data_IF_898032644439
#
_entry.id   IF_898032644439
#
_cell.length_a   1.000
_cell.length_b   1.000
_cell.length_c   1.000
_cell.angle_alpha   90.00
_cell.angle_beta   90.00
_cell.angle_gamma   90.00
#
_symmetry.space_group_name_H-M   'P 1'
#
loop_
_entity.id
_entity.type
_entity.pdbx_description
1 polymer ?
#
# COMPACT_ATOMS: atom_id res chain seq x y z
N UNK A 1 -38.89 25.01 11.36
CA UNK A 1 -39.81 24.69 9.96
C UNK A 1 -38.56 23.73 9.11
N UNK A 2 -39.50 22.76 9.20
CA UNK A 2 -39.11 21.33 8.82
C UNK A 2 -39.36 22.06 6.79
N UNK A 3 -38.72 21.75 6.13
CA UNK A 3 -38.78 21.47 4.06
C UNK A 3 -38.71 19.86 4.32
N UNK A 4 -40.16 19.79 3.89
CA UNK A 4 -40.57 18.33 3.24
C UNK A 4 -40.20 18.27 1.80
N UNK A 5 -39.28 17.56 0.88
CA UNK A 5 -39.28 17.14 -0.70
C UNK A 5 -40.27 15.95 -1.07
N UNK A 6 -40.92 16.15 -1.98
CA UNK A 6 -41.66 15.25 -2.57
C UNK A 6 -41.19 14.64 -3.86
N UNK A 7 -41.20 13.67 -3.50
CA UNK A 7 -40.94 12.95 -5.20
C UNK A 7 -41.98 12.05 -5.49
N UNK A 8 -42.44 12.53 -6.65
CA UNK A 8 -43.30 11.74 -7.23
C UNK A 8 -43.43 10.50 -7.63
N UNK A 9 -43.51 9.04 -7.96
CA UNK A 9 -43.35 8.09 -9.00
C UNK A 9 -44.26 8.27 -9.89
N UNK A 10 -43.90 7.53 -11.02
CA UNK A 10 -44.87 7.16 -12.28
C UNK A 10 -44.08 6.28 -13.10
N UNK A 11 -44.84 4.81 -12.50
CA UNK A 11 -44.97 3.72 -12.89
C UNK A 11 -45.32 3.13 -14.18
N UNK A 12 -44.80 2.97 -15.00
CA UNK A 12 -45.40 2.11 -16.45
C UNK A 12 -44.73 0.85 -16.93
N UNK A 13 -45.13 -0.42 -16.90
CA UNK A 13 -44.70 -1.79 -16.85
C UNK A 13 -44.63 -2.02 -18.53
N UNK A 14 -43.32 -3.01 -18.66
CA UNK A 14 -43.72 -3.34 -20.09
C UNK A 14 -44.36 -4.67 -20.90
N UNK A 15 -44.34 -4.42 -22.39
CA UNK A 15 -44.37 -5.63 -22.70
C UNK A 15 -43.99 -5.96 -23.88
N UNK A 16 -43.18 -7.13 -24.11
CA UNK A 16 -42.87 -7.99 -25.09
C UNK A 16 -42.59 -8.12 -26.99
N UNK A 17 -41.76 -8.24 -27.17
CA UNK A 17 -41.55 -8.85 -28.60
C UNK A 17 -42.25 -9.44 -29.60
N UNK A 18 -42.20 -9.33 -30.92
CA UNK A 18 -41.57 -10.13 -32.13
C UNK A 18 -41.79 -9.78 -33.28
N UNK A 19 -41.26 -10.52 -34.70
CA UNK A 19 -41.99 -9.93 -35.75
C UNK A 19 -41.29 -8.82 -36.48
N UNK A 20 -40.33 -9.33 -37.34
CA UNK A 20 -40.05 -9.59 -38.31
C UNK A 20 -40.62 -9.11 -39.68
N UNK A 21 -40.44 -8.46 -40.86
CA UNK A 21 -39.84 -8.65 -41.89
C UNK A 21 -39.86 -7.58 -43.27
N UNK A 22 -38.27 -7.73 -43.78
CA UNK A 22 -37.59 -6.79 -44.00
C UNK A 22 -38.59 -6.99 -46.14
N UNK A 23 -38.60 -5.57 -46.50
CA UNK A 23 -38.96 -5.72 -47.73
C UNK A 23 -37.84 -4.07 -48.71
N UNK A 24 -37.03 -5.10 -49.27
CA UNK A 24 -36.10 -4.25 -50.55
C UNK A 24 -36.51 -3.65 -51.88
N UNK A 25 -36.66 -2.50 -51.92
CA UNK A 25 -37.12 -1.96 -53.46
C UNK A 25 -36.34 -0.96 -53.70
N UNK A 26 -35.44 -0.96 -54.56
CA UNK A 26 -34.57 -0.25 -55.14
C UNK A 26 -35.39 0.22 -56.76
N UNK A 27 -35.20 0.94 -57.72
CA UNK A 27 -34.84 2.52 -58.02
C UNK A 27 -36.16 2.96 -58.94
N UNK A 28 -36.11 4.53 -58.92
CA UNK A 28 -36.23 4.97 -60.28
C UNK A 28 -35.88 6.32 -60.14
N UNK A 29 -35.20 6.75 -61.11
CA UNK A 29 -34.73 8.03 -61.80
C UNK A 29 -34.90 8.11 -63.10
N UNK A 30 -35.23 9.51 -63.67
CA UNK A 30 -33.98 10.35 -64.49
C UNK A 30 -34.84 11.48 -64.29
N UNK A 31 -33.79 12.78 -64.47
CA UNK A 31 -33.91 14.13 -65.32
C UNK A 31 -33.68 15.38 -64.53
N UNK A 32 -32.88 16.12 -64.65
CA UNK A 32 -31.87 16.42 -66.13
C UNK A 32 -30.89 17.83 -65.10
N UNK A 33 -30.08 17.70 -66.20
CA UNK A 33 -29.15 18.84 -66.49
C UNK A 33 -27.67 18.92 -65.62
N UNK A 34 -26.70 18.72 -66.49
CA UNK A 34 -25.48 18.83 -65.55
C UNK A 34 -24.65 20.05 -66.18
N UNK A 35 -23.67 20.64 -66.17
CA UNK A 35 -22.30 20.79 -66.80
C UNK A 35 -21.14 19.79 -66.28
N UNK A 36 -20.32 19.07 -67.73
CA UNK A 36 -19.12 18.17 -67.51
C UNK A 36 -17.84 19.71 -68.01
N UNK A 37 -16.86 19.53 -67.57
CA UNK A 37 -15.55 19.38 -68.34
C UNK A 37 -14.59 19.92 -67.54
N UNK A 38 -13.20 18.51 -67.85
CA UNK A 38 -12.25 18.02 -66.90
C UNK A 38 -10.66 18.73 -66.70
N UNK A 39 -9.83 17.61 -66.82
CA UNK A 39 -8.33 17.81 -66.50
C UNK A 39 -7.44 17.87 -65.56
N UNK A 40 -6.81 16.64 -65.02
CA UNK A 40 -5.82 16.20 -65.68
C UNK A 40 -4.85 15.69 -64.73
N UNK A 41 -4.09 14.63 -63.56
CA UNK A 41 -3.11 13.86 -63.39
C UNK A 41 -1.72 14.76 -63.56
N UNK A 42 -0.99 15.11 -61.68
CA UNK A 42 0.40 14.33 -62.08
C UNK A 42 1.10 14.99 -60.01
N UNK A 43 1.95 13.67 -60.17
CA UNK A 43 2.38 13.13 -59.10
C UNK A 43 3.70 14.16 -58.94
N UNK A 44 4.00 14.56 -57.95
CA UNK A 44 5.62 14.10 -57.08
C UNK A 44 5.41 15.46 -55.82
N UNK A 45 6.12 14.34 -55.59
CA UNK A 45 6.80 14.41 -53.53
C UNK A 45 7.24 15.39 -53.29
N UNK A 46 6.45 15.99 -51.94
CA UNK A 46 7.87 16.62 -51.10
C UNK A 46 6.59 16.53 -49.47
N UNK A 47 7.22 15.08 -48.64
CA UNK A 47 6.82 15.24 -47.48
C UNK A 47 7.40 16.04 -46.60
N UNK A 48 6.63 17.05 -45.95
CA UNK A 48 7.14 17.98 -44.39
C UNK A 48 6.47 17.01 -43.68
N UNK A 49 7.27 15.87 -42.64
CA UNK A 49 6.84 15.35 -41.54
C UNK A 49 6.27 16.66 -40.19
N UNK A 50 4.84 16.20 -40.46
CA UNK A 50 4.40 16.79 -39.26
C UNK A 50 4.29 15.65 -38.00
N UNK A 51 5.27 15.40 -37.45
CA UNK A 51 4.88 14.79 -36.06
C UNK A 51 3.95 14.76 -35.61
N UNK A 52 2.96 15.16 -35.52
CA UNK A 52 1.39 14.72 -34.55
C UNK A 52 1.74 13.45 -33.49
N UNK A 53 2.55 13.73 -32.59
CA UNK A 53 1.73 13.14 -31.58
C UNK A 53 0.80 12.61 -31.18
N UNK A 54 -0.05 11.36 -31.13
CA UNK A 54 -1.07 11.00 -30.84
C UNK A 54 -1.79 11.44 -29.70
N UNK A 55 -3.29 11.33 -29.48
CA UNK A 55 -3.67 11.73 -28.92
C UNK A 55 -3.57 11.01 -26.77
N UNK A 56 -3.15 12.07 -26.65
CA UNK A 56 -3.00 11.55 -24.74
C UNK A 56 -4.08 10.91 -23.99
N UNK A 57 -3.88 10.20 -23.28
CA UNK A 57 -4.69 9.32 -22.10
C UNK A 57 -4.17 9.15 -20.69
N UNK A 58 -4.87 9.26 -19.83
CA UNK A 58 -5.19 9.85 -18.48
C UNK A 58 -5.42 11.20 -19.22
N UNK A 59 -6.05 12.01 -18.61
CA UNK A 59 -6.03 13.54 -18.62
C UNK A 59 -4.89 14.21 -18.74
N UNK A 60 -4.94 14.51 -19.67
CA UNK A 60 -3.18 14.76 -20.06
C UNK A 60 -2.03 13.93 -19.65
N UNK A 61 -1.97 12.66 -19.67
CA UNK A 61 -1.14 11.44 -19.57
C UNK A 61 -0.24 11.18 -20.87
N UNK A 62 1.03 10.77 -20.59
CA UNK A 62 1.58 9.81 -21.40
C UNK A 62 1.88 8.18 -21.26
N UNK A 63 1.83 7.95 -22.31
CA UNK A 63 2.67 6.08 -22.56
C UNK A 63 4.08 6.29 -20.93
N UNK A 64 4.10 5.27 -20.44
CA UNK A 64 5.21 4.68 -19.60
C UNK A 64 6.24 4.27 -20.45
N UNK A 65 5.89 4.04 -21.51
CA UNK A 65 7.31 3.27 -22.88
C UNK A 65 7.51 2.01 -22.77
N UNK A 66 6.49 0.99 -21.71
CA UNK A 66 7.18 -0.10 -21.20
C UNK A 66 6.22 -0.44 -20.09
N UNK A 67 5.96 -1.55 -19.63
CA UNK A 67 5.66 -1.91 -18.32
C UNK A 67 6.40 -1.34 -16.74
N UNK A 68 5.41 -1.09 -15.98
CA UNK A 68 6.27 -0.63 -14.45
C UNK A 68 5.81 -1.71 -13.27
N UNK A 69 7.28 -2.55 -13.51
CA UNK A 69 7.22 -3.49 -12.68
C UNK A 69 6.01 -3.83 -11.12
N UNK A 70 5.64 -2.10 -10.74
CA UNK A 70 5.06 -3.05 -8.61
C UNK A 70 3.72 -2.45 -9.54
N UNK A 71 2.77 -2.39 -10.60
CA UNK A 71 2.26 -1.89 -11.37
C UNK A 71 1.08 -2.98 -11.50
N UNK A 72 -0.07 -2.73 -10.63
CA UNK A 72 -1.31 -3.90 -10.56
C UNK A 72 -2.43 -3.61 -11.01
N UNK A 73 -3.01 -4.66 -12.06
CA UNK A 73 -4.50 -4.30 -12.47
C UNK A 73 -5.30 -5.38 -11.91
N UNK A 74 -6.26 -5.12 -11.62
CA UNK A 74 -7.24 -5.89 -10.53
C UNK A 74 -8.38 -5.93 -12.05
N UNK A 75 -8.50 -7.78 -11.84
CA UNK A 75 -9.97 -7.42 -12.87
C UNK A 75 -10.77 -8.28 -11.89
N UNK A 76 -12.09 -8.91 -12.26
CA UNK A 76 -12.82 -9.53 -12.05
C UNK A 76 -12.93 -10.64 -12.87
N UNK A 77 -12.91 -11.36 -12.49
CA UNK A 77 -12.99 -13.53 -12.86
C UNK A 77 -14.41 -14.12 -12.24
N UNK A 78 -15.26 -13.89 -13.11
CA UNK A 78 -17.07 -14.79 -12.89
C UNK A 78 -16.20 -15.92 -13.23
N UNK A 79 -16.65 -17.48 -12.62
CA UNK A 79 -16.35 -18.35 -12.64
C UNK A 79 -16.52 -19.02 -14.61
N UNK A 80 -15.82 -18.30 -15.47
CA UNK A 80 -16.95 -18.85 -17.09
C UNK A 80 -16.83 -17.80 -17.94
N UNK A 81 -16.67 -16.53 -16.79
CA UNK A 81 -17.95 -14.80 -18.00
C UNK A 81 -16.16 -14.29 -18.73
N UNK A 82 -16.19 -14.51 -19.36
CA UNK A 82 -15.31 -13.07 -20.29
C UNK A 82 -15.72 -12.09 -19.60
N UNK A 83 -14.82 -11.43 -18.97
CA UNK A 83 -14.67 -9.45 -18.41
C UNK A 83 -15.55 -9.15 -19.62
N UNK A 84 -16.45 -7.85 -19.56
CA UNK A 84 -16.44 -7.42 -20.73
C UNK A 84 -15.43 -6.10 -20.45
N UNK A 85 -14.63 -6.19 -20.05
CA UNK A 85 -13.26 -5.27 -20.59
C UNK A 85 -12.01 -5.75 -20.26
N UNK A 86 -11.57 -5.71 -21.50
CA UNK A 86 -9.66 -6.64 -21.18
C UNK A 86 -9.24 -5.11 -20.29
N UNK A 87 -9.78 -4.59 -19.60
CA UNK A 87 -9.10 -3.47 -18.85
C UNK A 87 -9.14 -3.67 -17.25
N UNK A 88 -8.67 -3.39 -16.67
CA UNK A 88 -8.21 -3.44 -15.10
C UNK A 88 -9.65 -2.43 -15.04
N UNK A 89 -10.43 -2.87 -13.62
CA UNK A 89 -11.67 -1.76 -13.29
C UNK A 89 -10.70 -1.32 -11.58
N UNK A 90 -9.80 -1.67 -10.97
CA UNK A 90 -9.38 -1.13 -10.45
C UNK A 90 -7.42 -1.48 -10.49
N UNK A 91 -6.66 -0.17 -9.79
CA UNK A 91 -5.50 -0.61 -10.18
C UNK A 91 -4.67 -0.92 -8.50
N UNK A 92 -3.71 -1.37 -8.30
CA UNK A 92 -3.07 -1.82 -7.10
C UNK A 92 -1.20 -1.44 -7.16
N UNK A 93 -0.21 -1.91 -6.45
CA UNK A 93 0.65 -1.67 -6.57
C UNK A 93 1.39 -3.16 -5.75
N UNK A 94 2.32 -4.22 -6.33
CA UNK A 94 3.26 -4.73 -5.24
C UNK A 94 4.16 -3.48 -4.44
N UNK A 95 3.99 -4.27 -3.00
CA UNK A 95 4.88 -3.25 -2.23
C UNK A 95 6.15 -4.54 -1.57
N UNK A 96 5.84 -5.99 -1.92
CA UNK A 96 6.88 -6.80 -1.57
C UNK A 96 6.31 -8.09 -2.11
N UNK A 97 7.31 -9.22 -2.41
CA UNK A 97 6.82 -10.07 -3.53
C UNK A 97 5.11 -11.07 -3.10
N UNK A 98 4.89 -10.73 -1.75
CA UNK A 98 3.62 -11.35 -2.24
C UNK A 98 2.46 -10.28 -1.75
N UNK A 99 2.62 -9.47 -1.51
CA UNK A 99 1.55 -7.98 -1.05
C UNK A 99 1.60 -6.98 -2.18
N UNK A 100 0.35 -7.52 -2.34
CA UNK A 100 -0.43 -5.71 -3.25
C UNK A 100 -0.97 -5.14 -2.27
N UNK A 101 -0.73 -3.58 -2.15
CA UNK A 101 -1.29 -2.37 -1.85
C UNK A 101 -2.08 -2.04 -2.54
N UNK A 102 -3.77 -1.69 -2.39
CA UNK A 102 -4.63 -0.71 -3.12
C UNK A 102 -5.82 -0.84 -2.35
N UNK A 103 -6.79 0.17 -2.31
CA UNK A 103 -8.45 0.79 -2.20
C UNK A 103 -9.11 -0.20 -1.55
N UNK A 104 -9.57 0.16 -0.28
CA UNK A 104 -10.21 -1.10 0.37
C UNK A 104 -11.71 -0.98 -0.47
N UNK A 105 -12.36 0.27 -0.74
CA UNK A 105 -13.29 0.10 -1.99
C UNK A 105 -13.12 -0.31 -3.57
N UNK A 106 -12.16 -0.90 -3.86
CA UNK A 106 -11.81 -2.01 -5.10
C UNK A 106 -12.07 -3.42 -4.57
N UNK A 107 -12.38 -3.52 -2.81
CA UNK A 107 -12.64 -4.92 -2.55
C UNK A 107 -13.74 -5.09 -2.63
N UNK A 108 -14.73 -5.04 -3.45
CA UNK A 108 -16.16 -5.73 -3.57
C UNK A 108 -15.90 -7.06 -3.36
N UNK A 109 -17.38 -7.55 -2.81
CA UNK A 109 -18.10 -8.56 -2.61
C UNK A 109 -17.73 -9.75 -4.22
N UNK A 110 -16.27 -9.78 -5.06
CA UNK A 110 -16.58 -10.39 -5.91
C UNK A 110 -16.05 -12.22 -5.27
N UNK A 111 -16.29 -13.24 -5.82
CA UNK A 111 -15.71 -14.62 -5.55
C UNK A 111 -14.43 -14.68 -5.66
N UNK A 112 -14.26 -14.11 -7.11
CA UNK A 112 -12.86 -14.05 -7.69
C UNK A 112 -12.33 -13.26 -8.30
N UNK A 113 -11.03 -12.30 -7.89
CA UNK A 113 -10.00 -11.58 -8.44
C UNK A 113 -8.51 -12.46 -9.92
N UNK A 114 -8.31 -11.43 -10.41
CA UNK A 114 -7.27 -11.89 -11.59
C UNK A 114 -6.44 -10.57 -10.81
N UNK A 115 -5.29 -10.79 -10.21
CA UNK A 115 -4.34 -10.29 -10.28
C UNK A 115 -3.20 -10.12 -11.06
N UNK A 116 -2.97 -8.92 -12.09
CA UNK A 116 -2.30 -8.92 -12.99
C UNK A 116 -1.33 -8.03 -12.78
N UNK A 117 0.21 -8.26 -13.15
CA UNK A 117 1.38 -8.01 -12.81
C UNK A 117 1.61 -7.32 -14.15
N UNK A 118 2.66 -6.49 -14.17
CA UNK A 118 4.08 -6.46 -15.18
C UNK A 118 2.85 -6.65 -16.96
N UNK A 119 1.90 -5.36 -16.98
CA UNK A 119 1.50 -5.25 -17.90
C UNK A 119 1.38 -3.94 -18.34
N UNK A 120 1.51 -4.02 -19.72
CA UNK A 120 1.72 -2.61 -20.60
C UNK A 120 0.31 -2.43 -21.56
N UNK A 121 0.57 -3.36 -22.29
CA UNK A 121 -1.12 -3.09 -23.51
C UNK A 121 -1.80 -4.00 -22.94
N UNK A 122 -2.62 -3.87 -22.69
CA UNK A 122 -3.86 -5.26 -22.33
C UNK A 122 -4.37 -6.32 -23.15
N UNK A 123 -3.84 -6.04 -24.46
CA UNK A 123 -4.08 -6.93 -26.02
C UNK A 123 -2.90 -7.91 -25.59
N UNK A 124 -2.01 -7.16 -25.44
CA UNK A 124 -0.15 -7.89 -25.28
C UNK A 124 0.03 -8.51 -24.22
N UNK A 125 0.02 -9.96 -23.58
CA UNK A 125 0.04 -10.71 -22.32
C UNK A 125 1.67 -11.32 -22.14
N UNK A 126 2.44 -10.51 -23.15
CA UNK A 126 3.97 -11.13 -23.22
C UNK A 126 4.58 -10.41 -21.83
N UNK A 127 5.41 -11.21 -20.78
CA UNK A 127 5.56 -11.06 -19.73
C UNK A 127 4.96 -10.65 -18.73
N UNK A 128 3.18 -11.09 -19.11
CA UNK A 128 2.51 -10.58 -17.74
C UNK A 128 2.15 -11.72 -16.86
N UNK A 129 2.48 -11.37 -15.84
CA UNK A 129 1.27 -12.57 -15.08
C UNK A 129 0.26 -12.34 -14.13
N UNK A 130 -0.66 -13.64 -14.49
CA UNK A 130 -1.91 -13.44 -13.85
C UNK A 130 -1.94 -14.21 -12.97
N UNK A 131 -2.58 -14.30 -11.74
CA UNK A 131 -2.79 -14.40 -10.80
C UNK A 131 -4.24 -14.60 -10.10
N UNK A 132 -5.24 -15.75 -9.74
CA UNK A 132 -6.14 -15.95 -9.76
C UNK A 132 -6.42 -16.26 -8.46
N UNK A 133 -7.36 -15.25 -7.20
CA UNK A 133 -7.36 -14.77 -6.16
C UNK A 133 -8.86 -14.66 -5.98
N UNK A 134 -8.73 -16.23 -4.70
CA UNK A 134 -10.79 -16.28 -4.48
C UNK A 134 -10.51 -15.60 -3.12
N UNK A 135 -11.81 -15.04 -2.98
CA UNK A 135 -11.97 -14.23 -1.54
C UNK A 135 -13.02 -15.70 -1.02
N UNK A 136 -11.88 -16.56 -0.37
CA UNK A 136 -11.89 -17.61 0.44
C UNK A 136 -12.76 -17.46 1.79
N UNK A 137 -13.40 -18.45 1.92
CA UNK A 137 -14.05 -18.64 3.33
C UNK A 137 -13.33 -18.16 4.17
N UNK A 138 -12.20 -18.03 4.48
CA UNK A 138 -11.63 -17.77 5.44
C UNK A 138 -11.06 -16.01 5.40
N UNK A 139 -11.22 -15.78 4.18
CA UNK A 139 -10.86 -14.22 4.38
C UNK A 139 -9.41 -13.64 4.37
N UNK A 140 -7.96 -14.82 4.29
CA UNK A 140 -6.82 -14.39 4.61
C UNK A 140 -5.92 -13.74 3.61
N UNK A 141 -6.73 -13.54 2.66
CA UNK A 141 -5.87 -13.47 1.32
C UNK A 141 -6.06 -11.92 0.68
N UNK A 142 -7.39 -11.43 1.64
CA UNK A 142 -7.70 -10.35 1.61
C UNK A 142 -8.59 -9.09 2.20
N UNK A 143 -7.64 -8.16 2.83
CA UNK A 143 -7.08 -7.74 4.10
C UNK A 143 -8.06 -5.81 3.92
N UNK A 144 -9.19 -5.90 4.26
CA UNK A 144 -9.22 -4.55 4.63
C UNK A 144 -9.07 -4.12 5.88
N UNK A 145 -8.88 -2.78 5.71
CA UNK A 145 -8.36 -2.03 6.72
C UNK A 145 -10.10 -2.15 7.65
N UNK A 146 -9.78 -2.57 9.37
CA UNK A 146 -11.40 -2.88 9.98
C UNK A 146 -12.18 -1.60 10.27
N UNK A 147 -11.35 -0.32 9.64
CA UNK A 147 -12.07 0.97 10.44
C UNK A 147 -12.31 1.30 9.06
N UNK A 148 -11.99 0.38 7.51
CA UNK A 148 -12.88 1.66 6.84
C UNK A 148 -14.63 1.60 6.63
N UNK A 149 -14.64 3.05 5.84
CA UNK A 149 -15.99 3.69 5.86
C UNK A 149 -16.69 3.94 4.90
N UNK A 150 -17.89 2.88 4.20
CA UNK A 150 -17.77 3.46 3.00
C UNK A 150 -18.43 4.17 2.33
N UNK A 151 -19.33 5.34 3.57
CA UNK A 151 -20.00 6.15 3.27
C UNK A 151 -19.07 7.39 2.86
N UNK A 152 -18.10 7.33 3.76
CA UNK A 152 -16.61 8.56 3.93
C UNK A 152 -16.21 8.45 3.23
N UNK A 153 -15.32 7.15 2.84
CA UNK A 153 -14.18 6.65 2.18
C UNK A 153 -13.26 6.93 3.24
N UNK A 154 -13.36 7.25 4.31
CA UNK A 154 -12.02 6.99 5.57
C UNK A 154 -11.76 5.38 5.48
N UNK A 155 -10.34 5.67 6.14
CA UNK A 155 -9.32 4.15 5.70
C UNK A 155 -9.36 3.38 4.87
N UNK A 156 -9.46 4.57 2.79
CA UNK A 156 -9.99 3.27 2.05
C UNK A 156 -8.53 2.79 1.96
N UNK A 157 -7.76 1.94 2.09
CA UNK A 157 -7.11 0.90 2.00
C UNK A 157 -7.11 -1.01 2.11
N UNK A 158 -6.16 -1.66 1.41
CA UNK A 158 -6.87 -2.91 1.28
C UNK A 158 -5.04 -3.49 1.01
N UNK A 159 -4.97 -4.41 1.56
CA UNK A 159 -3.61 -5.57 1.24
C UNK A 159 -4.63 -7.03 0.66
N UNK A 160 -3.56 -7.51 -0.24
CA UNK A 160 -4.13 -8.59 -1.06
C UNK A 160 -2.47 -9.17 -1.22
N UNK A 161 -3.06 -10.51 -0.66
CA UNK A 161 -1.67 -11.76 -0.20
C UNK A 161 -1.94 -12.48 -1.19
N UNK A 162 -0.99 -12.37 -2.17
CA UNK A 162 -0.63 -13.60 -3.19
C UNK A 162 -0.22 -15.04 -3.00
N UNK A 163 -0.80 -15.92 -3.60
CA UNK A 163 -0.48 -17.68 -3.20
C UNK A 163 1.13 -17.37 -3.23
N UNK A 164 1.41 -16.84 -4.23
CA UNK A 164 2.92 -17.21 -4.30
C UNK A 164 3.89 -16.02 -4.58
N UNK A 165 5.31 -15.90 -4.30
CA UNK A 165 5.98 -14.61 -4.86
C UNK A 165 6.42 -14.59 -6.25
N UNK A 166 6.10 -12.84 -6.60
CA UNK A 166 6.27 -12.29 -7.85
C UNK A 166 7.22 -11.94 -7.69
N UNK A 167 8.68 -11.98 -8.42
CA UNK A 167 10.02 -11.90 -8.06
C UNK A 167 10.65 -11.33 -9.13
N UNK A 168 11.64 -10.48 -9.47
CA UNK A 168 12.64 -10.07 -10.87
C UNK A 168 12.10 -8.84 -11.37
N UNK A 169 11.13 -7.90 -10.34
CA UNK A 169 10.16 -6.68 -10.46
C UNK A 169 10.84 -5.79 -9.14
N UNK A 170 10.94 -4.53 -9.86
CA UNK A 170 11.11 -3.56 -8.69
C UNK A 170 9.90 -3.29 -7.78
N UNK A 171 9.61 -3.70 -6.62
CA UNK A 171 8.43 -3.23 -5.64
C UNK A 171 8.37 -1.54 -5.41
N UNK A 172 6.69 -1.03 -5.09
CA UNK A 172 7.07 0.37 -4.65
C UNK A 172 7.21 0.60 -3.27
N UNK A 173 7.79 1.64 -2.73
CA UNK A 173 8.37 1.66 -1.45
C UNK A 173 7.49 2.15 -0.63
N UNK A 174 6.87 2.28 0.59
CA UNK A 174 6.23 2.51 1.55
C UNK A 174 6.57 4.05 1.79
N UNK A 175 6.07 5.63 1.34
CA UNK A 175 6.31 6.58 2.30
C UNK A 175 6.12 6.11 3.49
N UNK A 176 7.13 6.61 4.53
CA UNK A 176 6.75 6.62 5.47
C UNK A 176 6.78 7.90 6.65
N UNK A 177 7.20 8.64 5.79
CA UNK A 177 7.04 10.12 6.42
C UNK A 177 6.56 11.39 5.71
N UNK A 178 5.27 11.42 6.35
CA UNK A 178 4.35 12.35 5.83
C UNK A 178 5.05 13.89 5.47
N UNK A 179 6.03 14.13 5.62
CA UNK A 179 7.18 15.35 5.20
C UNK A 179 7.33 15.05 3.61
N UNK A 180 7.92 14.01 3.17
CA UNK A 180 8.10 14.14 2.20
C UNK A 180 7.20 13.47 1.12
N UNK A 181 6.25 14.38 0.78
CA UNK A 181 5.65 14.44 -0.26
C UNK A 181 5.71 14.75 -1.57
N UNK A 182 6.54 15.60 -1.86
CA UNK A 182 7.39 16.25 -2.56
C UNK A 182 5.96 17.35 -3.79
N UNK A 183 6.63 18.48 -3.75
CA UNK A 183 5.70 19.28 -4.94
C UNK A 183 4.79 18.66 -6.39
N UNK A 184 5.66 17.82 -6.47
CA UNK A 184 5.11 16.73 -7.92
C UNK A 184 4.96 15.57 -7.71
N UNK A 185 4.13 15.05 -8.11
CA UNK A 185 3.48 13.31 -8.13
C UNK A 185 2.82 13.30 -8.98
N UNK A 186 3.24 11.53 -9.41
CA UNK A 186 2.92 10.69 -10.71
C UNK A 186 1.86 9.73 -10.36
N UNK A 187 0.85 10.18 -10.77
CA UNK A 187 -0.08 8.75 -10.91
C UNK A 187 -0.17 7.57 -12.45
N UNK A 188 -0.54 6.47 -12.21
CA UNK A 188 -0.28 5.48 -12.90
C UNK A 188 -1.44 4.31 -13.17
N UNK A 189 -1.83 4.36 -14.07
CA UNK A 189 -2.66 3.70 -14.68
C UNK A 189 -3.44 3.76 -16.08
N UNK A 190 -4.41 2.47 -16.09
CA UNK A 190 -5.61 2.41 -17.49
C UNK A 190 -6.65 3.08 -17.59
N UNK A 191 -6.75 4.01 -16.09
CA UNK A 191 -8.01 4.82 -16.46
C UNK A 191 -8.60 5.12 -17.82
N UNK A 192 -9.41 6.03 -17.46
CA UNK A 192 -10.65 6.30 -18.75
C UNK A 192 -9.34 7.98 -18.80
N UNK A 193 -9.23 8.08 -20.52
CA UNK A 193 -8.59 8.93 -21.05
C UNK A 193 -9.36 10.74 -21.07
N UNK A 194 -10.43 10.43 -20.74
CA UNK A 194 -11.58 11.24 -20.71
C UNK A 194 -12.91 11.17 -20.22
N UNK A 195 -13.80 12.40 -19.57
CA UNK A 195 -15.19 12.07 -19.28
C UNK A 195 -16.15 11.13 -19.81
N UNK A 196 -16.22 10.04 -19.56
CA UNK A 196 -17.15 8.86 -19.72
C UNK A 196 -16.73 8.11 -20.98
N UNK A 197 -15.41 8.51 -21.27
CA UNK A 197 -14.75 7.67 -22.42
C UNK A 197 -13.89 6.20 -22.30
N UNK A 198 -13.83 5.61 -23.74
CA UNK A 198 -12.94 4.02 -23.00
C UNK A 198 -11.53 4.50 -22.35
N UNK A 199 -11.38 2.94 -21.30
CA UNK A 199 -10.07 2.90 -20.66
C UNK A 199 -9.08 2.61 -21.47
N UNK A 200 -7.92 3.21 -21.04
CA UNK A 200 -6.56 2.48 -22.21
C UNK A 200 -6.40 1.45 -22.40
N UNK A 201 -5.79 1.05 -23.67
CA UNK A 201 -5.32 -0.51 -23.77
C UNK A 201 -3.78 -0.36 -22.96
N UNK A 202 -3.22 1.14 -23.31
CA UNK A 202 -2.05 1.31 -22.93
C UNK A 202 -1.51 1.80 -21.27
N UNK A 203 -0.53 1.34 -20.42
CA UNK A 203 -0.25 1.89 -19.05
C UNK A 203 0.30 3.31 -19.06
N UNK A 204 -0.66 4.46 -18.49
CA UNK A 204 -0.20 5.46 -18.89
C UNK A 204 0.13 6.39 -17.41
N UNK A 205 1.12 7.34 -17.82
CA UNK A 205 1.51 8.00 -16.40
C UNK A 205 1.00 9.31 -16.65
N UNK A 206 0.55 10.15 -15.40
CA UNK A 206 0.40 11.71 -15.47
C UNK A 206 1.00 12.30 -14.33
N UNK A 207 1.59 13.81 -14.27
CA UNK A 207 1.67 13.98 -13.30
C UNK A 207 0.54 15.07 -12.66
N UNK A 208 1.07 15.47 -11.12
CA UNK A 208 -0.05 16.07 -10.37
C UNK A 208 0.59 17.23 -9.06
N UNK A 209 -0.13 18.09 -9.03
CA UNK A 209 0.76 18.75 -8.29
C UNK A 209 0.21 18.69 -6.66
N UNK A 210 0.67 18.01 -5.78
CA UNK A 210 0.49 18.12 -4.40
C UNK A 210 -0.26 19.61 -3.97
N UNK A 211 -1.96 19.15 -2.77
CA UNK A 211 -2.67 20.00 -2.26
C UNK A 211 -2.85 19.61 -0.61
N UNK A 212 -2.44 20.72 -0.37
CA UNK A 212 -2.59 20.93 1.42
C UNK A 212 -4.33 20.49 1.81
N UNK A 213 -4.33 19.68 2.43
CA UNK A 213 -5.50 19.18 3.18
C UNK A 213 -6.50 20.83 3.21
N UNK A 214 -5.94 21.41 3.43
CA UNK A 214 -6.42 23.03 4.24
C UNK A 214 -7.08 23.21 2.58
N UNK A 215 -5.75 23.65 1.54
CA UNK A 215 -6.59 23.90 0.17
C UNK A 215 -7.47 23.27 -0.41
N UNK A 216 -7.36 21.64 -0.41
CA UNK A 216 -8.45 20.78 -0.83
C UNK A 216 -9.97 20.74 -0.19
N UNK A 217 -9.54 21.21 1.15
CA UNK A 217 -11.20 21.47 1.70
C UNK A 217 -11.90 22.73 1.32
N UNK A 218 -11.32 23.40 1.07
CA UNK A 218 -11.89 24.89 0.58
C UNK A 218 -13.35 24.56 -0.26
N UNK A 219 -13.07 23.21 -1.26
CA UNK A 219 -14.42 23.02 -2.25
C UNK A 219 -14.93 21.73 -1.18
N UNK A 220 -14.35 21.02 -0.75
CA UNK A 220 -14.84 20.25 0.06
C UNK A 220 -15.04 20.10 1.21
N UNK A 221 -15.37 21.42 2.06
CA UNK A 221 -16.40 21.18 3.32
C UNK A 221 -15.68 20.73 4.51
N UNK A 222 -14.58 20.40 4.17
CA UNK A 222 -13.83 19.74 5.48
C UNK A 222 -14.28 18.30 5.30
N UNK A 223 -14.69 17.62 4.53
CA UNK A 223 -14.31 15.93 4.19
C UNK A 223 -13.17 15.75 4.17
N UNK A 224 -12.06 15.92 3.36
CA UNK A 224 -10.58 15.56 3.74
C UNK A 224 -9.99 15.47 5.15
N UNK A 225 -9.85 14.30 5.48
CA UNK A 225 -9.24 14.09 6.84
C UNK A 225 -7.65 13.89 6.68
N UNK A 226 -7.11 13.66 7.96
CA UNK A 226 -5.22 13.81 7.58
C UNK A 226 -4.94 12.58 7.46
N UNK A 227 -6.12 10.87 7.44
CA UNK A 227 -5.47 10.16 6.39
C UNK A 227 -5.26 9.84 4.87
N UNK A 228 -6.01 11.25 4.51
CA UNK A 228 -6.03 11.83 2.97
C UNK A 228 -4.89 12.69 2.52
N UNK A 229 -4.85 12.80 1.39
CA UNK A 229 -4.28 13.71 0.59
C UNK A 229 -4.27 13.98 -0.64
N UNK A 230 -4.51 15.21 -1.40
CA UNK A 230 -5.05 15.83 -2.36
C UNK A 230 -3.84 16.08 -3.44
N UNK A 231 -4.39 15.98 -4.91
CA UNK A 231 -3.11 16.14 -5.84
C UNK A 231 -4.29 16.86 -6.65
N UNK A 232 -4.15 18.17 -7.85
CA UNK A 232 -4.22 18.32 -8.51
C UNK A 232 -3.43 19.19 -9.43
N UNK A 233 -4.04 19.21 -11.27
CA UNK A 233 -3.00 19.98 -12.33
C UNK A 233 -3.82 20.16 -13.17
N UNK A 234 -4.33 21.47 -13.42
CA UNK A 234 -5.12 21.48 -14.43
C UNK A 234 -4.57 20.68 -16.21
N UNK A 235 -5.63 20.15 -16.40
CA UNK A 235 -6.03 19.62 -17.55
C UNK A 235 -5.29 17.87 -16.79
N UNK A 236 -4.73 17.47 -16.13
CA UNK A 236 -4.45 16.24 -15.66
C UNK A 236 -4.86 15.62 -14.38
N UNK A 237 -4.79 14.45 -14.39
CA UNK A 237 -5.47 13.74 -13.15
C UNK A 237 -6.27 12.34 -13.11
N UNK A 238 -6.22 11.71 -12.26
CA UNK A 238 -7.01 10.15 -11.89
C UNK A 238 -8.31 10.52 -12.52
N UNK A 239 -8.11 8.91 -13.58
CA UNK A 239 -9.90 9.15 -13.75
C UNK A 239 -10.81 7.64 -13.30
N UNK A 240 -12.00 7.67 -14.27
CA UNK A 240 -12.41 6.22 -13.78
C UNK A 240 -11.47 5.00 -14.06
N UNK A 241 -11.10 4.47 -13.41
CA UNK A 241 -10.36 3.02 -13.40
C UNK A 241 -8.83 3.05 -12.70
N UNK A 242 -8.68 3.82 -12.71
CA UNK A 242 -7.37 4.46 -11.60
C UNK A 242 -7.24 3.94 -9.84
N UNK A 243 -8.61 4.04 -9.63
CA UNK A 243 -9.11 3.34 -8.25
C UNK A 243 -8.10 2.34 -7.97
N UNK A 244 -7.46 2.34 -6.64
CA UNK A 244 -6.88 1.97 -6.26
C UNK A 244 -5.25 1.78 -6.36
N UNK A 245 -4.77 2.50 -7.62
CA UNK A 245 -3.57 2.92 -8.12
C UNK A 245 -2.82 3.58 -7.59
N UNK A 246 -1.12 3.51 -7.56
CA UNK A 246 -0.33 3.96 -6.90
C UNK A 246 -0.24 5.63 -7.26
N UNK A 247 0.29 6.16 -5.99
CA UNK A 247 0.42 7.77 -6.23
C UNK A 247 1.67 7.92 -5.66
N UNK A 248 3.05 7.89 -6.58
CA UNK A 248 4.22 7.86 -6.58
C UNK A 248 5.25 9.65 -6.19
N UNK A 249 6.17 9.44 -5.90
CA UNK A 249 6.97 10.41 -6.01
C UNK A 249 7.56 10.94 -7.57
N UNK A 250 7.01 12.22 -7.99
CA UNK A 250 7.68 12.35 -9.27
C UNK A 250 9.50 12.93 -9.21
N UNK A 251 9.90 11.17 -9.17
CA UNK A 251 11.56 11.65 -9.45
C UNK A 251 11.56 9.95 -10.36
N UNK A 252 12.88 10.21 -11.35
CA UNK A 252 13.19 9.37 -12.13
C UNK A 252 14.34 8.67 -11.69
N UNK A 253 14.95 8.93 -10.44
CA UNK A 253 15.86 8.40 -9.59
C UNK A 253 15.77 8.16 -8.47
N UNK A 254 16.53 6.81 -8.26
CA UNK A 254 15.77 6.32 -7.02
C UNK A 254 15.13 5.69 -6.56
N UNK A 255 14.28 5.35 -5.54
CA UNK A 255 13.50 4.42 -5.36
C UNK A 255 12.30 4.62 -5.56
N UNK A 256 11.33 4.05 -6.41
CA UNK A 256 9.27 3.98 -6.29
C UNK A 256 9.37 4.46 -5.77
N UNK A 257 8.96 5.92 -4.48
CA UNK A 257 8.29 5.83 -3.45
C UNK A 257 7.03 6.43 -3.95
N UNK A 258 5.96 5.41 -3.23
CA UNK A 258 4.29 5.37 -3.11
C UNK A 258 3.73 6.43 -2.13
N UNK A 259 3.11 7.30 -2.29
CA UNK A 259 2.33 8.56 -1.05
C UNK A 259 1.32 8.39 -1.09
N UNK A 260 0.76 7.74 -1.83
CA UNK A 260 -0.71 7.47 -1.97
C UNK A 260 -1.55 6.69 -3.02
N UNK A 261 -2.23 6.42 -2.64
CA UNK A 261 -3.37 5.20 -3.29
C UNK A 261 -4.67 5.64 -3.57
N UNK A 262 -4.84 5.81 -5.10
CA UNK A 262 -6.26 6.58 -5.38
C UNK A 262 -7.54 6.68 -4.66
N UNK A 263 -8.25 7.44 -4.36
CA UNK A 263 -9.09 6.81 -3.69
C UNK A 263 -10.88 7.62 -4.39
N UNK A 264 -11.26 8.77 -4.45
CA UNK A 264 -12.50 9.19 -4.65
C UNK A 264 -12.22 11.06 -5.66
N UNK A 265 -12.72 11.22 -5.64
CA UNK A 265 -13.07 12.80 -6.32
C UNK A 265 -14.57 13.03 -6.47
N UNK A 266 -14.44 14.57 -6.73
CA UNK A 266 -16.18 15.21 -7.01
C UNK A 266 -16.78 14.56 -7.69
N UNK A 267 -17.82 13.75 -7.43
CA UNK A 267 -18.96 13.46 -8.63
C UNK A 267 -18.95 12.75 -8.55
N UNK A 268 -17.58 11.73 -8.33
CA UNK A 268 -17.18 10.48 -9.63
C UNK A 268 -17.16 9.94 -10.75
N UNK A 269 -17.67 11.51 -11.71
CA UNK A 269 -17.43 10.96 -13.06
C UNK A 269 -16.66 11.93 -13.46
N UNK A 270 -16.00 13.12 -13.13
CA UNK A 270 -15.44 14.40 -13.16
C UNK A 270 -14.34 14.07 -13.22
N UNK A 271 -13.52 14.09 -13.89
CA UNK A 271 -11.70 13.75 -14.18
C UNK A 271 -11.03 15.10 -14.11
N UNK A 272 -10.17 15.01 -13.75
CA UNK A 272 -9.22 16.34 -13.59
C UNK A 272 -10.13 18.04 -13.82
N UNK A 273 -10.69 18.10 -12.86
CA UNK A 273 -11.38 19.48 -12.32
C UNK A 273 -10.75 20.05 -11.55
N UNK A 274 -10.19 21.06 -11.89
CA UNK A 274 -8.72 22.25 -11.18
C UNK A 274 -9.67 22.56 -9.82
N UNK A 275 -10.89 22.68 -9.86
CA UNK A 275 -11.58 23.03 -8.17
C UNK A 275 -11.85 22.28 -7.57
N UNK A 276 -11.42 21.10 -8.23
CA UNK A 276 -11.94 19.45 -7.28
C UNK A 276 -11.11 18.65 -7.14
N UNK A 277 -9.69 18.93 -6.26
CA UNK A 277 -8.80 18.13 -6.70
C UNK A 277 -8.89 16.43 -6.39
N UNK A 278 -8.32 15.70 -6.69
CA UNK A 278 -8.48 14.25 -6.85
C UNK A 278 -7.96 13.72 -5.09
N UNK A 279 -8.65 13.13 -4.66
CA UNK A 279 -8.44 12.70 -3.27
C UNK A 279 -8.04 11.32 -2.93
N UNK A 280 -6.61 11.22 -1.87
CA UNK A 280 -5.79 9.86 -2.37
C UNK A 280 -5.84 9.35 -1.18
N UNK A 281 -6.01 8.16 -0.39
CA UNK A 281 -5.71 8.03 0.86
C UNK A 281 -4.37 7.87 0.88
N UNK A 282 -3.91 8.29 1.91
CA UNK A 282 -2.29 9.06 2.47
C UNK A 282 -1.13 7.44 3.43
N UNK A 283 -0.60 7.22 2.53
CA UNK A 283 0.36 6.13 3.26
C UNK A 283 1.00 6.72 3.99
N UNK A 284 1.70 7.23 4.35
CA UNK A 284 2.44 7.66 5.41
C UNK A 284 1.51 7.88 6.58
N UNK A 285 0.40 7.93 6.84
CA UNK A 285 -0.76 7.51 7.91
C UNK A 285 -1.08 6.37 8.00
N UNK A 286 -0.90 5.99 6.99
CA UNK A 286 -1.31 3.96 7.31
C UNK A 286 -0.12 3.17 7.56
N UNK A 287 0.91 3.09 6.88
CA UNK A 287 2.46 3.02 7.41
C UNK A 287 2.33 1.64 8.01
N UNK A 288 2.35 2.55 9.24
CA UNK A 288 2.42 1.26 10.54
C UNK A 288 1.11 0.16 10.64
N UNK A 289 0.26 0.06 9.83
CA UNK A 289 -1.00 -0.89 9.91
C UNK A 289 -0.82 -1.50 8.85
N UNK A 290 -0.30 -1.14 7.80
CA UNK A 290 0.47 -1.49 6.38
C UNK A 290 1.71 -2.61 6.60
N UNK A 291 2.36 -2.05 7.40
CA UNK A 291 3.28 -2.73 8.02
C UNK A 291 3.20 -4.34 8.74
N UNK A 292 2.40 -3.96 9.82
CA UNK A 292 2.14 -4.58 11.11
C UNK A 292 1.09 -6.24 10.10
N UNK A 293 0.03 -5.49 9.71
CA UNK A 293 -0.74 -6.17 8.48
C UNK A 293 0.74 -6.83 7.56
N UNK A 294 0.92 -6.03 6.72
CA UNK A 294 2.08 -7.19 6.14
C UNK A 294 2.58 -8.44 6.67
N UNK A 295 3.46 -7.81 7.86
CA UNK A 295 4.11 -8.94 8.60
C UNK A 295 3.24 -9.88 9.48
N UNK A 296 2.31 -9.78 10.00
CA UNK A 296 0.91 -11.05 10.40
C UNK A 296 0.51 -11.78 9.05
N UNK A 297 1.20 -11.44 8.25
CA UNK A 297 0.57 -12.56 6.91
C UNK A 297 1.21 -13.05 6.04
N UNK A 298 2.75 -12.62 5.92
CA UNK A 298 3.63 -13.11 4.81
C UNK A 298 5.15 -13.16 5.60
N UNK A 299 5.38 -12.22 6.77
CA UNK A 299 6.29 -11.80 7.45
C UNK A 299 7.57 -11.22 6.56
N UNK A 300 6.58 -9.97 5.78
CA UNK A 300 7.43 -9.11 5.42
C UNK A 300 7.09 -7.71 5.79
N UNK A 301 8.09 -6.91 5.70
CA UNK A 301 8.05 -5.85 6.77
C UNK A 301 8.11 -5.49 8.54
N UNK A 302 8.24 -6.99 8.76
CA UNK A 302 8.48 -7.34 9.61
C UNK A 302 9.82 -6.52 10.46
N UNK A 303 9.11 -5.83 11.76
CA UNK A 303 10.40 -4.73 12.55
C UNK A 303 11.81 -6.05 12.79
N UNK A 304 12.75 -5.56 11.89
CA UNK A 304 14.27 -5.86 12.53
C UNK A 304 14.48 -5.96 13.64
N UNK A 305 13.99 -6.29 14.44
CA UNK A 305 14.29 -6.49 16.44
C UNK A 305 16.01 -5.91 16.32
N UNK A 306 16.41 -5.27 17.22
CA UNK A 306 17.63 -5.01 17.33
C UNK A 306 18.36 -6.00 17.53
N UNK A 307 19.17 -6.35 17.91
CA UNK A 307 20.16 -7.76 18.44
C UNK A 307 20.18 -8.02 19.85
N UNK A 308 19.09 -7.90 20.56
CA UNK A 308 18.64 -7.79 21.52
C UNK A 308 17.26 -7.30 21.93
N UNK A 309 16.29 -7.70 20.92
CA UNK A 309 14.92 -7.11 20.93
C UNK A 309 14.37 -8.67 20.25
N UNK A 310 13.46 -8.44 21.11
CA UNK A 310 12.20 -9.89 20.88
C UNK A 310 11.20 -9.47 21.28
N UNK A 311 10.26 -10.45 20.44
CA UNK A 311 8.62 -10.35 20.19
C UNK A 311 7.97 -10.79 21.25
N UNK A 312 6.69 -10.37 21.75
CA UNK A 312 6.30 -10.87 23.17
C UNK A 312 4.84 -10.92 23.01
N UNK A 313 3.95 -11.76 23.07
CA UNK A 313 3.02 -12.29 23.02
C UNK A 313 1.96 -12.41 24.44
N UNK A 314 0.75 -11.94 24.60
CA UNK A 314 0.13 -12.69 25.39
C UNK A 314 -1.74 -13.29 24.93
N UNK A 315 -1.79 -14.48 25.42
CA UNK A 315 -3.20 -14.64 24.72
C UNK A 315 -4.00 -14.95 25.99
N UNK A 316 -4.94 -14.66 26.40
CA UNK A 316 -5.33 -15.39 27.42
C UNK A 316 -6.92 -15.41 27.14
N UNK A 317 -7.20 -16.61 27.18
CA UNK A 317 -8.84 -17.28 27.07
C UNK A 317 -9.52 -17.59 28.21
N UNK A 318 -10.46 -16.63 28.67
CA UNK A 318 -11.35 -16.77 30.04
C UNK A 318 -11.74 -18.14 30.06
N UNK A 319 -12.26 -18.20 31.64
CA UNK A 319 -13.03 -19.61 31.85
C UNK A 319 -14.87 -19.00 31.26
N UNK A 320 -15.72 -19.13 32.17
CA UNK A 320 -17.20 -19.31 31.77
C UNK A 320 -17.68 -17.94 32.84
N UNK A 321 -16.44 -16.77 33.62
CA UNK A 321 -16.51 -15.48 34.07
C UNK A 321 -15.15 -14.88 33.83
N UNK A 322 -15.60 -14.25 32.60
CA UNK A 322 -13.94 -13.17 32.19
C UNK A 322 -14.26 -11.88 32.85
N UNK A 323 -15.69 -11.56 33.52
CA UNK A 323 -14.87 -10.30 34.32
C UNK A 323 -14.28 -10.33 35.32
N UNK A 324 -13.95 -11.37 35.76
CA UNK A 324 -12.76 -11.20 36.89
C UNK A 324 -11.61 -11.83 36.72
N UNK A 325 -11.43 -11.83 35.50
CA UNK A 325 -10.03 -11.90 34.83
C UNK A 325 -9.44 -10.75 34.54
N UNK A 326 -7.80 -10.64 35.00
CA UNK A 326 -6.90 -9.31 34.87
C UNK A 326 -5.75 -9.71 34.39
N UNK A 327 -4.90 -9.47 33.62
CA UNK A 327 -3.49 -9.47 33.78
C UNK A 327 -2.61 -8.08 33.12
N UNK A 328 -1.64 -8.48 33.62
CA UNK A 328 -0.60 -7.55 33.44
C UNK A 328 0.95 -7.76 33.40
N UNK A 329 2.01 -7.42 32.25
CA UNK A 329 3.43 -7.81 32.05
C UNK A 329 4.45 -6.39 32.45
N UNK A 330 5.21 -6.63 33.46
CA UNK A 330 5.97 -5.35 34.09
C UNK A 330 7.28 -6.00 33.79
N UNK A 331 8.44 -4.87 33.41
CA UNK A 331 9.69 -4.91 33.19
C UNK A 331 10.33 -5.01 34.48
N UNK A 332 10.95 -6.06 34.73
CA UNK A 332 11.77 -6.27 36.30
C UNK A 332 13.26 -5.72 36.40
N UNK A 333 13.77 -5.36 35.18
CA UNK A 333 14.99 -5.15 35.17
C UNK A 333 15.29 -3.18 35.07
N UNK A 334 14.28 -2.14 35.18
CA UNK A 334 14.43 -0.68 35.66
C UNK A 334 13.44 -0.67 36.94
N UNK A 335 13.62 0.31 37.16
CA UNK A 335 13.07 1.24 38.00
C UNK A 335 11.92 1.63 38.13
N UNK A 336 11.09 1.50 37.08
CA UNK A 336 9.35 1.61 36.92
C UNK A 336 9.00 0.45 36.97
N UNK A 337 8.01 0.35 37.75
CA UNK A 337 6.42 -1.05 37.95
C UNK A 337 5.88 -0.51 37.09
N UNK A 338 5.93 0.25 36.00
CA UNK A 338 4.45 0.69 35.21
C UNK A 338 4.27 -1.05 34.40
N UNK A 339 3.19 -1.06 34.10
CA UNK A 339 2.57 -2.38 33.32
C UNK A 339 3.12 -1.96 31.27
N UNK A 340 3.82 -2.42 30.76
CA UNK A 340 4.30 -2.53 29.58
C UNK A 340 3.06 -3.14 28.57
N UNK A 341 2.16 -4.05 29.47
CA UNK A 341 1.27 -4.32 29.04
C UNK A 341 -0.06 -4.99 29.41
N UNK A 342 -1.24 -4.59 29.19
CA UNK A 342 -2.39 -5.58 29.94
C UNK A 342 -3.18 -5.84 29.10
N UNK A 343 -4.44 -6.44 30.42
CA UNK A 343 -5.83 -6.60 30.03
C UNK A 343 -6.90 -6.76 30.83
N UNK A 344 -8.07 -7.38 30.89
CA UNK A 344 -8.87 -6.97 31.42
C UNK A 344 -10.34 -6.31 31.24
N UNK A 345 -11.35 -6.09 32.59
CA UNK A 345 -12.49 -5.36 32.48
C UNK A 345 -13.80 -6.35 31.12
N UNK A 346 -13.37 -7.62 30.93
CA UNK A 346 -14.23 -8.37 30.10
C UNK A 346 -15.65 -8.42 30.31
N UNK A 347 -16.41 -8.16 29.40
CA UNK A 347 -18.11 -8.59 29.20
C UNK A 347 -18.35 -9.36 30.35
N UNK A 348 -19.11 -9.19 30.64
CA UNK A 348 -20.19 -10.52 31.23
C UNK A 348 -20.81 -11.20 30.00
N UNK A 349 -20.77 -12.34 30.39
CA UNK A 349 -21.43 -13.77 29.66
C UNK A 349 -21.31 -13.71 28.05
N UNK A 350 -19.63 -13.84 27.84
CA UNK A 350 -19.03 -14.37 26.85
C UNK A 350 -17.68 -14.77 26.79
N UNK A 351 -17.03 -16.18 26.81
CA UNK A 351 -15.88 -16.45 26.20
C UNK A 351 -15.01 -15.63 25.75
N UNK A 352 -14.21 -14.73 26.36
CA UNK A 352 -13.12 -13.80 25.80
C UNK A 352 -11.76 -14.50 25.45
N UNK A 353 -11.41 -14.70 24.10
CA UNK A 353 -9.99 -14.80 23.69
C UNK A 353 -9.25 -13.66 23.47
N UNK A 354 -8.50 -12.96 23.59
CA UNK A 354 -7.38 -11.96 23.38
C UNK A 354 -5.97 -12.33 23.40
N UNK A 355 -5.58 -11.17 22.15
CA UNK A 355 -4.31 -12.28 21.81
C UNK A 355 -3.56 -10.51 21.97
N UNK A 356 -2.64 -10.13 22.61
CA UNK A 356 -2.02 -8.71 22.23
C UNK A 356 -0.48 -9.31 22.20
N UNK A 357 0.06 -7.98 21.05
CA UNK A 357 1.65 -8.62 20.62
C UNK A 357 2.72 -7.11 21.32
N UNK A 358 3.56 -7.30 21.20
CA UNK A 358 4.29 -5.94 21.22
C UNK A 358 5.17 -6.71 20.54
N UNK A 359 5.93 -6.13 19.47
CA UNK A 359 7.17 -6.48 18.94
C UNK A 359 8.42 -5.51 19.52
N UNK A 360 9.74 -5.79 19.35
CA UNK A 360 10.52 -5.48 19.54
C UNK A 360 11.12 -5.14 21.22
N UNK A 361 10.67 -5.63 21.87
CA UNK A 361 10.49 -5.68 23.19
C UNK A 361 11.91 -5.88 23.80
N UNK A 362 12.98 -5.11 24.23
CA UNK A 362 14.25 -5.25 24.70
C UNK A 362 14.57 -6.10 25.29
N UNK A 363 16.12 -6.89 25.67
CA UNK A 363 15.99 -7.48 26.28
C UNK A 363 16.11 -7.40 27.47
N UNK A 364 15.28 -8.32 28.85
CA UNK A 364 15.01 -8.09 30.22
C UNK A 364 14.12 -9.37 30.76
N UNK A 365 13.88 -9.24 31.66
CA UNK A 365 13.10 -10.27 32.77
C UNK A 365 11.52 -9.37 32.76
N UNK A 366 11.00 -10.35 31.95
CA UNK A 366 9.08 -9.56 31.69
C UNK A 366 8.51 -10.60 32.81
N UNK A 367 7.80 -10.22 34.09
CA UNK A 367 6.68 -10.56 34.43
C UNK A 367 5.81 -10.27 34.05
N UNK A 368 4.37 -11.55 34.08
CA UNK A 368 3.52 -11.54 33.58
C UNK A 368 2.41 -11.94 34.83
N UNK A 369 1.83 -11.06 35.54
CA UNK A 369 0.81 -11.34 36.47
C UNK A 369 -0.24 -11.72 36.11
N UNK A 370 -1.44 -13.04 36.16
CA UNK A 370 -2.59 -12.58 35.92
C UNK A 370 -3.76 -13.18 37.17
N UNK A 371 -4.71 -12.36 37.30
CA UNK A 371 -5.65 -12.33 38.45
C UNK A 371 -6.87 -12.73 38.34
N UNK A 372 -7.51 -13.57 39.12
CA UNK A 372 -9.30 -14.15 38.97
C UNK A 372 -9.55 -13.15 40.63
N UNK A 373 -10.01 -12.40 40.77
CA UNK A 373 -10.94 -12.49 41.36
C UNK A 373 -12.44 -13.13 42.27
N UNK A 374 -12.52 -14.08 42.09
CA UNK A 374 -13.22 -15.10 42.54
C UNK A 374 -11.91 -16.29 42.58
N UNK A 375 -11.02 -16.57 42.47
CA UNK A 375 -9.45 -17.52 43.41
C UNK A 375 -9.97 -19.08 43.00
N UNK A 376 -10.79 -18.74 41.56
CA UNK A 376 -11.06 -20.32 41.07
C UNK A 376 -10.34 -20.76 40.06
N UNK A 377 -9.62 -19.36 39.68
CA UNK A 377 -8.71 -19.42 38.50
C UNK A 377 -9.49 -19.65 37.54
N UNK A 378 -8.89 -19.82 35.97
CA UNK A 378 -9.74 -19.67 34.78
C UNK A 378 -9.42 -21.25 34.36
N UNK A 379 -9.37 -21.99 35.08
CA UNK A 379 -9.47 -23.55 34.88
C UNK A 379 -9.14 -24.74 35.94
N UNK A 380 -10.38 -25.37 36.05
CA UNK A 380 -11.03 -26.08 35.28
C UNK A 380 -12.90 -26.71 35.48
N UNK A 381 -12.71 -26.07 36.51
CA UNK A 381 -14.07 -26.53 37.34
C UNK A 381 -15.72 -25.27 36.85
N UNK A 382 -15.50 -24.80 36.27
CA UNK A 382 -16.54 -23.46 35.97
C UNK A 382 -16.12 -23.24 34.24
N UNK A 383 -15.30 -23.16 33.91
CA UNK A 383 -14.51 -23.23 32.67
C UNK A 383 -13.85 -23.58 32.08
N UNK A 384 -13.08 -23.97 30.53
CA UNK A 384 -11.77 -24.16 29.53
C UNK A 384 -11.02 -22.78 29.41
N UNK A 385 -10.32 -22.25 30.90
CA UNK A 385 -9.51 -20.80 29.98
C UNK A 385 -8.23 -21.40 30.46
N UNK A 386 -7.31 -20.39 29.44
CA UNK A 386 -5.72 -20.68 29.77
C UNK A 386 -5.12 -19.41 29.52
N UNK A 387 -4.03 -19.24 29.74
CA UNK A 387 -3.00 -17.73 29.33
C UNK A 387 -1.88 -18.85 28.19
N UNK A 388 -1.32 -17.78 27.54
CA UNK A 388 -0.02 -18.37 26.86
C UNK A 388 0.57 -16.77 26.99
N UNK A 389 1.94 -17.05 27.37
CA UNK A 389 2.97 -15.38 27.55
C UNK A 389 4.34 -15.98 27.28
N UNK A 390 4.42 -15.34 26.24
CA UNK A 390 5.53 -15.50 25.56
C UNK A 390 6.49 -14.69 25.12
N UNK A 391 7.95 -14.51 25.33
CA UNK A 391 9.24 -13.43 24.82
C UNK A 391 10.30 -14.09 24.45
N UNK A 392 10.22 -13.97 23.28
CA UNK A 392 11.50 -14.58 22.24
C UNK A 392 11.08 -16.05 21.89
N UNK A 393 11.76 -17.13 22.74
CA UNK A 393 11.93 -18.07 22.08
C UNK A 393 11.18 -19.24 23.58
N UNK A 394 11.26 -18.39 24.90
CA UNK A 394 10.97 -18.86 25.63
C UNK A 394 8.97 -18.23 25.82
N UNK A 395 8.22 -19.41 26.44
CA UNK A 395 7.02 -19.52 26.59
C UNK A 395 6.32 -19.69 28.12
N UNK A 396 5.58 -19.84 28.27
CA UNK A 396 4.83 -19.95 30.17
C UNK A 396 2.97 -20.24 29.67
N UNK A 397 2.64 -21.35 29.75
CA UNK A 397 1.55 -21.52 29.52
C UNK A 397 1.11 -21.80 31.45
N UNK A 398 -0.52 -21.55 31.23
CA UNK A 398 -0.93 -22.32 32.79
C UNK A 398 -2.76 -21.57 32.85
N UNK A 399 -3.39 -21.63 33.66
CA UNK A 399 -4.55 -21.51 33.75
C UNK A 399 -5.33 -22.38 34.91
N UNK A 400 -4.55 -23.07 36.05
CA UNK A 400 -5.17 -23.27 37.12
C UNK A 400 -4.07 -23.03 37.98
N UNK A 401 -4.70 -21.98 38.89
CA UNK A 401 -4.12 -20.83 40.01
C UNK A 401 -5.89 -20.17 41.22
N UNK A 402 -4.96 -19.92 41.73
CA UNK A 402 -6.16 -19.50 42.74
C UNK A 402 -6.70 -17.87 42.85
N UNK A 403 -6.11 -17.05 43.29
CA UNK A 403 -6.51 -15.28 43.17
C UNK A 403 -5.74 -14.74 41.60
N UNK A 404 -3.88 -15.87 41.96
CA UNK A 404 -3.05 -14.71 40.94
C UNK A 404 -2.58 -15.74 40.40
N UNK A 405 -1.74 -16.05 39.46
CA UNK A 405 -0.91 -16.29 39.34
C UNK A 405 0.63 -15.81 38.81
N UNK A 406 1.70 -16.09 38.58
CA UNK A 406 3.00 -14.83 38.17
C UNK A 406 3.75 -15.83 37.35
N UNK A 407 4.58 -15.48 36.67
CA UNK A 407 5.16 -16.39 35.88
C UNK A 407 6.53 -14.92 34.85
N UNK A 408 8.04 -15.65 34.96
CA UNK A 408 8.69 -14.47 34.42
C UNK A 408 9.22 -15.52 33.30
N UNK A 409 9.71 -14.47 31.91
CA UNK A 409 10.54 -15.15 31.22
C UNK A 409 11.58 -14.02 31.19
N UNK A 410 12.50 -14.68 30.40
CA UNK A 410 13.73 -13.83 30.22
C UNK A 410 15.08 -13.44 31.56
N UNK A 411 15.48 -12.51 31.58
CA UNK A 411 16.41 -12.25 32.64
C UNK A 411 17.48 -11.07 32.43
N UNK A 412 17.26 -9.85 33.36
CA UNK A 412 18.52 -8.65 33.56
C UNK A 412 19.66 -9.15 33.61
N UNK A 413 20.08 -8.40 32.28
CA UNK A 413 21.26 -8.15 31.83
C UNK A 413 22.08 -7.35 33.05
N UNK A 414 22.86 -8.43 34.09
CA UNK A 414 23.90 -7.81 35.10
C UNK A 414 25.05 -7.26 34.47
N UNK A 415 25.02 -6.24 34.45
CA UNK A 415 26.45 -5.32 33.95
C UNK A 415 26.97 -6.07 34.81
N UNK A 416 27.87 -7.06 34.79
CA UNK A 416 29.22 -7.41 35.15
C UNK A 416 30.48 -6.01 35.34
N UNK A 417 30.97 -5.64 36.61
CA UNK A 417 31.52 -4.60 36.50
C UNK A 417 32.71 -4.87 35.37
N UNK A 418 32.82 -3.93 34.46
CA UNK A 418 33.63 -3.58 33.48
C UNK A 418 35.14 -4.27 34.22
N UNK A 419 35.56 -5.17 33.82
CA UNK A 419 37.26 -5.93 34.15
C UNK A 419 37.59 -4.70 34.98
N UNK A 420 38.58 -4.10 36.00
CA UNK A 420 39.43 -3.12 35.61
C UNK A 420 40.47 -3.05 35.24
N UNK A 421 40.47 -1.70 34.61
CA UNK A 421 41.58 -1.55 33.82
C UNK A 421 43.24 -2.05 34.13
N UNK A 422 43.72 -3.26 33.48
CA UNK A 422 44.97 -4.05 33.38
C UNK A 422 46.22 -2.79 33.45
N UNK A 423 46.63 -2.92 34.85
CA UNK A 423 47.60 -1.76 34.87
C UNK A 423 48.70 -1.74 33.17
N UNK A 424 48.87 -0.36 32.86
CA UNK A 424 49.38 0.35 32.03
C UNK A 424 50.73 -0.19 31.94
N UNK A 425 51.37 -1.25 30.92
CA UNK A 425 53.00 -1.44 30.51
C UNK A 425 54.01 -0.67 30.79
N UNK A 426 54.55 -0.89 31.69
CA UNK A 426 56.03 -0.55 31.86
C UNK A 426 56.79 0.27 30.61
N UNK A 427 56.96 1.80 30.49
CA UNK A 427 57.37 1.98 29.03
C UNK A 427 59.02 1.02 29.16
N UNK A 428 59.18 0.58 27.79
CA UNK A 428 60.69 0.03 27.56
C UNK A 428 61.11 1.33 26.65
N UNK A 429 62.17 1.55 26.77
CA UNK A 429 63.54 2.84 26.52
C UNK A 429 63.85 2.63 24.49
N UNK A 430 63.33 3.42 23.85
CA UNK A 430 63.31 3.01 22.29
C UNK A 430 65.21 2.64 21.77
N UNK A 431 64.95 1.68 21.52
CA UNK A 431 66.41 1.35 20.67
C UNK A 431 66.51 2.19 19.36
N UNK A 432 67.99 2.67 19.30
CA UNK A 432 68.76 3.34 18.10
C UNK A 432 68.33 2.68 16.64
N UNK A 433 67.68 3.95 15.32
CA UNK A 433 67.71 3.95 14.24
C UNK A 433 68.95 3.26 13.32
N UNK A 434 68.81 2.21 12.37
CA UNK A 434 69.75 1.90 11.14
C UNK A 434 70.02 3.31 10.51
N UNK A 435 71.67 3.13 9.70
CA UNK A 435 72.18 3.69 9.07
C UNK A 435 71.56 3.77 7.83
N UNK A 436 71.59 5.15 7.16
CA UNK A 436 71.43 5.17 5.53
C UNK A 436 72.26 4.54 4.70
N UNK A 437 71.65 3.90 3.60
CA UNK A 437 72.17 3.56 2.46
C UNK A 437 72.14 4.22 1.13
N UNK A 438 73.26 4.79 0.58
CA UNK A 438 72.66 5.92 -0.62
C UNK A 438 72.32 5.06 -1.77
N UNK A 439 71.85 6.21 -2.49
CA UNK A 439 71.48 5.79 -4.41
C UNK A 439 72.74 6.87 -4.78
N UNK A 440 73.15 6.03 -5.90
CA UNK A 440 73.81 7.37 -6.74
C UNK A 440 72.76 8.47 -7.65
N UNK A 441 73.37 9.55 -7.81
CA UNK A 441 73.05 10.28 -8.80
C UNK A 441 73.56 10.76 -10.33
N UNK A 442 72.13 10.98 -11.05
CA UNK A 442 72.65 12.12 -11.83
C UNK A 442 70.96 12.47 -13.11
N UNK A 443 70.85 13.57 -12.91
CA UNK A 443 70.25 14.39 -14.68
C UNK A 443 70.83 15.70 -14.06
N UNK A 444 70.75 16.43 -15.02
CA UNK A 444 71.74 17.11 -15.84
C UNK A 444 71.23 18.70 -15.50
N UNK A 445 72.57 19.87 -15.31
CA UNK A 445 72.24 21.16 -15.08
C UNK A 445 71.52 21.94 -15.70
N UNK A 446 70.81 22.97 -15.56
CA UNK A 446 70.13 24.08 -16.21
C UNK A 446 71.48 25.13 -16.40
N UNK A 447 71.35 25.89 -17.94
CA UNK A 447 72.26 26.78 -18.01
C UNK A 447 71.91 28.03 -18.43
N UNK A 448 72.33 29.20 -17.75
CA UNK A 448 71.69 30.58 -17.21
C UNK A 448 72.07 31.27 -18.45
N UNK A 449 70.96 32.25 -18.59
CA UNK A 449 71.26 33.94 -18.71
C UNK A 449 72.36 34.14 -20.41
N UNK A 450 71.64 35.07 -21.56
CA UNK A 450 71.77 36.63 -21.26
C UNK A 450 71.15 36.85 -22.52
N UNK A 451 70.23 38.16 -22.67
CA UNK A 451 70.23 39.03 -23.33
C UNK A 451 70.15 39.15 -25.42
N UNK A 452 69.05 39.38 -25.93
CA UNK A 452 69.43 41.09 -26.50
C UNK A 452 67.82 41.29 -26.74
#
# INVERSE_FOLDING_TARGET
MMLLFIFLLSSIAASSADDIVGVNMKPENPNKNGVIMPVGLSISTASVADGHAPPQQIVGGTETGGPVGFMVGLRKNAKGAASDTNAPFCGGSLIAPRIVLTAANCMSNFDLYEVIVNMYDVTNKTGVESIALNRGVLGEDIIIHPDYDEDTLENDVALMILPHEVTGITYAKLNEDARQVGDVLRVIGWGRTSLGGEKSDILLEAEVDFVTNKQCNEPYEGFVTDGMLCAARDGTGPCQGDSGGPMMLASDEGDPIQVGITSWGYGGYECANPNYPGVYTRVSYYADWIKKTACAFTGEFCPTCGVSQSLMKVIVHTDNYPVETSWKVTNKCGSSSDPIMWGGDYPKDSKYTTEVTLDCVSEGEYEFTIEDSYGDGTCCGFGYGYYSFQYGDEEAIGGEFGYFETKSLGSCTTSSPTEAPTPQPTQVSPTPLPTQVHLPTNAPTPSQNLRH
#
